data_IF_754400173164
#
_entry.id   IF_754400173164
#
_cell.length_a   1.000
_cell.length_b   1.000
_cell.length_c   1.000
_cell.angle_alpha   90.00
_cell.angle_beta   90.00
_cell.angle_gamma   90.00
#
_symmetry.space_group_name_H-M   'P 1'
#
loop_
_entity.id
_entity.type
_entity.pdbx_description
1 polymer ?
#
# COMPACT_ATOMS: atom_id res chain seq x y z
N UNK A 1 -17.56 -10.55 -10.61
CA UNK A 1 -16.52 -10.76 -10.57
C UNK A 1 -15.40 -11.20 -10.14
N UNK A 2 -15.25 -12.29 -9.91
CA UNK A 2 -14.10 -12.43 -8.32
C UNK A 2 -13.04 -11.39 -8.57
N UNK A 3 -13.05 -10.99 -7.66
CA UNK A 3 -12.03 -9.84 -6.55
C UNK A 3 -10.42 -10.91 -6.94
N UNK A 4 -9.74 -10.23 -7.64
CA UNK A 4 -8.01 -11.24 -8.09
C UNK A 4 -7.63 -11.45 -7.02
N UNK A 5 -7.77 -10.59 -5.74
CA UNK A 5 -6.98 -11.33 -4.48
C UNK A 5 -7.69 -11.92 -3.60
N UNK A 6 -9.33 -12.44 -3.90
CA UNK A 6 -9.88 -13.59 -3.01
C UNK A 6 -9.47 -15.21 -4.07
N UNK A 7 -9.43 -14.78 -5.42
CA UNK A 7 -8.59 -15.84 -6.09
C UNK A 7 -7.76 -16.42 -5.92
N UNK A 8 -6.67 -15.79 -5.77
CA UNK A 8 -5.26 -15.67 -5.08
C UNK A 8 -4.93 -16.64 -4.11
N UNK A 9 -6.07 -16.21 -2.90
CA UNK A 9 -6.20 -16.65 -1.31
C UNK A 9 -6.50 -18.05 -1.30
N UNK A 10 -8.16 -18.32 -2.10
CA UNK A 10 -8.57 -19.43 -2.48
C UNK A 10 -7.58 -20.51 -2.99
N UNK A 11 -6.81 -20.03 -3.86
CA UNK A 11 -5.52 -20.76 -4.41
C UNK A 11 -4.02 -21.40 -3.08
N UNK A 12 -4.34 -20.40 -2.64
CA UNK A 12 -3.43 -21.03 -0.86
C UNK A 12 -3.81 -21.65 -0.12
N UNK A 13 -4.58 -21.06 0.19
CA UNK A 13 -5.22 -21.39 1.67
C UNK A 13 -5.43 -23.24 2.02
N UNK A 14 -5.73 -24.44 0.82
CA UNK A 14 -5.29 -25.30 0.95
C UNK A 14 -4.06 -25.88 1.98
N UNK A 15 -2.73 -24.39 1.46
CA UNK A 15 -1.59 -24.84 1.60
C UNK A 15 -0.49 -24.20 2.73
N UNK A 16 -1.20 -23.72 3.26
CA UNK A 16 -0.87 -22.77 4.16
C UNK A 16 -1.67 -22.64 5.73
N UNK A 17 -0.67 -22.41 6.60
CA UNK A 17 -1.50 -22.39 7.87
C UNK A 17 -1.57 -20.82 7.99
N UNK A 18 -2.89 -20.23 8.41
CA UNK A 18 -3.11 -19.09 9.00
C UNK A 18 -2.77 -18.66 10.64
N UNK A 19 -2.28 -17.67 10.44
CA UNK A 19 -1.82 -16.98 12.44
C UNK A 19 -3.19 -16.50 12.29
N UNK A 20 -3.85 -16.32 13.48
CA UNK A 20 -4.92 -15.75 14.09
C UNK A 20 -4.80 -14.83 15.36
N UNK A 21 -5.44 -13.86 14.66
CA UNK A 21 -4.98 -12.38 15.72
C UNK A 21 -6.58 -11.66 15.68
N UNK A 22 -6.66 -10.52 16.73
CA UNK A 22 -8.06 -10.02 16.99
C UNK A 22 -8.08 -8.71 15.64
N UNK A 23 -9.09 -8.76 14.78
CA UNK A 23 -9.19 -7.43 14.67
C UNK A 23 -9.68 -6.27 15.40
N UNK A 24 -9.38 -5.04 15.09
CA UNK A 24 -9.52 -3.90 15.84
C UNK A 24 -10.70 -3.24 14.56
N UNK A 25 -11.58 -2.71 15.16
CA UNK A 25 -12.07 -2.66 16.69
C UNK A 25 -12.97 -3.84 17.02
N UNK A 26 -13.28 -4.83 16.24
CA UNK A 26 -14.38 -5.55 16.95
C UNK A 26 -13.79 -6.96 17.70
N UNK A 27 -12.48 -6.62 17.87
CA UNK A 27 -12.11 -7.73 18.70
C UNK A 27 -12.39 -9.04 17.97
N UNK A 28 -12.76 -9.23 16.99
CA UNK A 28 -12.98 -10.77 16.29
C UNK A 28 -11.71 -11.43 16.32
N UNK A 29 -11.97 -12.85 16.60
CA UNK A 29 -10.46 -13.56 16.04
C UNK A 29 -10.61 -13.80 14.60
N UNK A 30 -9.66 -13.24 13.77
CA UNK A 30 -9.42 -13.46 12.44
C UNK A 30 -8.36 -14.34 11.76
N UNK A 31 -8.81 -15.33 10.82
CA UNK A 31 -8.06 -16.01 9.79
C UNK A 31 -7.24 -15.14 9.42
N UNK A 32 -5.54 -15.08 9.04
CA UNK A 32 -5.06 -14.13 8.02
C UNK A 32 -3.57 -14.80 7.48
N UNK A 33 -2.66 -14.27 6.73
CA UNK A 33 -1.43 -15.11 5.97
C UNK A 33 -0.59 -13.30 6.00
N UNK A 34 0.43 -13.50 6.66
CA UNK A 34 1.39 -12.52 7.01
C UNK A 34 2.24 -13.04 5.35
N UNK A 35 2.69 -11.58 4.89
CA UNK A 35 3.22 -11.89 3.91
C UNK A 35 4.38 -10.84 3.62
N UNK A 36 4.59 -9.31 4.10
CA UNK A 36 5.36 -8.82 4.10
C UNK A 36 5.98 -8.14 5.65
N UNK A 37 6.97 -8.00 5.79
CA UNK A 37 7.43 -7.90 7.78
C UNK A 37 7.98 -5.91 7.09
N UNK A 38 6.90 -5.19 7.51
CA UNK A 38 7.14 -3.57 7.71
C UNK A 38 7.52 -3.00 8.46
N UNK A 39 7.94 -3.87 9.55
CA UNK A 39 8.55 -2.91 10.91
C UNK A 39 9.52 -3.72 12.01
N UNK A 40 10.57 -3.84 12.59
CA UNK A 40 11.08 -4.21 13.02
C UNK A 40 10.84 -3.91 14.74
N UNK A 41 10.56 -4.70 15.81
CA UNK A 41 10.53 -6.41 15.61
C UNK A 41 9.35 -6.93 15.24
N UNK A 42 8.96 -7.31 14.22
CA UNK A 42 8.02 -8.57 13.70
C UNK A 42 6.45 -7.84 13.56
N UNK A 43 6.50 -6.81 12.81
CA UNK A 43 5.18 -6.22 12.68
C UNK A 43 5.12 -6.62 11.36
N UNK A 44 4.06 -7.74 10.23
CA UNK A 44 4.04 -7.68 9.23
C UNK A 44 2.68 -6.76 8.87
N UNK A 45 2.38 -6.92 7.29
CA UNK A 45 1.11 -6.63 7.00
C UNK A 45 1.00 -8.06 5.80
N UNK A 46 -0.55 -8.44 5.64
CA UNK A 46 -0.77 -9.35 5.17
C UNK A 46 -1.77 -9.67 4.59
N UNK A 47 -2.95 -10.53 4.12
CA UNK A 47 -4.02 -10.60 3.80
C UNK A 47 -4.78 -11.24 4.83
N UNK A 48 -6.17 -10.79 5.12
CA UNK A 48 -7.49 -12.11 5.28
C UNK A 48 -7.92 -12.70 4.34
N UNK A 49 -8.50 -13.76 4.59
CA UNK A 49 -9.47 -14.72 4.17
C UNK A 49 -10.18 -14.37 3.27
N UNK A 50 -10.88 -12.96 2.79
CA UNK A 50 -11.43 -12.70 1.94
C UNK A 50 -10.56 -11.36 1.13
N UNK A 51 -9.47 -11.41 1.09
CA UNK A 51 -9.01 -11.02 0.28
C UNK A 51 -8.20 -9.32 0.92
N UNK A 52 -8.62 -8.95 2.10
CA UNK A 52 -8.24 -7.58 2.45
C UNK A 52 -7.01 -7.48 2.98
N UNK A 53 -6.26 -6.43 2.91
CA UNK A 53 -4.96 -6.34 3.56
C UNK A 53 -4.97 -6.06 5.11
N UNK A 54 -4.34 -6.42 5.90
CA UNK A 54 -4.21 -5.80 7.57
C UNK A 54 -3.02 -5.87 7.90
N UNK A 55 -2.78 -5.08 8.82
CA UNK A 55 -1.36 -4.76 9.58
C UNK A 55 -1.53 -5.06 10.61
N UNK A 56 -0.74 -6.12 11.37
CA UNK A 56 -0.49 -6.35 12.38
C UNK A 56 0.64 -5.09 13.89
N UNK A 57 -0.50 -4.73 13.93
CA UNK A 57 0.01 -3.46 15.15
C UNK A 57 0.00 -4.39 16.59
N UNK A 58 0.77 -3.83 17.95
CA UNK A 58 0.77 -4.58 19.06
C UNK A 58 -0.51 -4.76 19.38
N UNK A 59 -1.70 -4.18 19.30
CA UNK A 59 -2.67 -4.44 19.76
C UNK A 59 -3.45 -5.54 19.45
N UNK A 60 -3.07 -5.90 17.71
CA UNK A 60 -4.09 -6.54 16.95
C UNK A 60 -3.80 -6.45 15.37
N UNK A 61 -4.69 -6.73 14.60
CA UNK A 61 -4.94 -6.04 13.13
C UNK A 61 -5.65 -5.34 12.89
N UNK A 62 -5.24 -4.32 12.01
CA UNK A 62 -6.03 -3.33 11.88
C UNK A 62 -6.31 -3.79 10.14
N UNK A 63 -7.34 -3.25 9.56
CA UNK A 63 -8.09 -3.64 7.86
C UNK A 63 -7.50 -2.06 7.42
N UNK A 64 -6.49 -2.58 6.12
CA UNK A 64 -6.40 -1.58 5.18
C UNK A 64 -7.66 -1.16 4.30
N UNK A 65 -8.33 -0.64 4.80
CA UNK A 65 -9.33 -0.22 3.86
C UNK A 65 -10.17 0.83 3.49
N UNK A 66 -9.49 1.74 4.43
CA UNK A 66 -10.30 3.32 4.29
C UNK A 66 -9.09 4.11 4.39
N UNK A 67 -8.56 5.30 3.75
CA UNK A 67 -7.08 5.96 3.38
C UNK A 67 -6.31 6.65 4.55
N UNK A 68 -6.93 6.36 5.57
CA UNK A 68 -6.40 7.04 6.97
C UNK A 68 -5.26 5.34 7.65
N UNK A 69 -6.39 4.00 7.27
CA UNK A 69 -5.76 3.22 7.81
C UNK A 69 -4.58 2.83 7.30
N UNK A 70 -4.31 3.43 5.82
CA UNK A 70 -2.65 2.89 5.35
C UNK A 70 -1.64 4.01 6.13
N UNK A 71 -1.85 5.39 7.12
CA UNK A 71 -0.96 5.78 7.54
C UNK A 71 -0.06 4.41 8.63
N UNK A 72 -0.65 3.83 9.19
CA UNK A 72 0.39 2.78 9.47
C UNK A 72 0.93 2.07 8.92
N UNK A 73 1.26 2.00 7.78
CA UNK A 73 1.99 1.67 6.87
C UNK A 73 2.65 2.46 6.22
N UNK A 74 2.99 3.67 5.84
CA UNK A 74 3.71 4.66 5.37
C UNK A 74 5.33 4.08 5.57
N UNK A 75 5.59 3.84 6.73
CA UNK A 75 7.11 3.18 6.66
C UNK A 75 7.40 2.60 6.03
N UNK A 76 6.72 1.63 5.14
CA UNK A 76 7.13 1.08 3.65
C UNK A 76 8.05 1.76 2.84
N UNK A 77 7.53 2.64 2.74
CA UNK A 77 8.03 4.35 1.80
C UNK A 77 9.51 4.15 1.70
N UNK A 78 9.90 4.02 2.91
CA UNK A 78 11.41 4.09 3.39
C UNK A 78 12.60 3.22 1.99
N UNK A 79 11.51 2.20 2.02
CA UNK A 79 12.00 1.04 0.68
C UNK A 79 12.02 1.07 -0.47
N UNK A 80 12.62 1.20 -1.25
CA UNK A 80 12.23 0.72 -3.32
C UNK A 80 10.93 0.09 -2.96
N UNK A 81 10.47 0.73 -4.23
CA UNK A 81 9.18 -0.49 -3.99
C UNK A 81 8.98 -1.72 -5.29
N UNK A 82 10.55 -1.88 -5.85
CA UNK A 82 10.97 -3.23 -5.96
C UNK A 82 11.64 -4.08 -5.29
N UNK A 83 11.96 -3.59 -4.30
CA UNK A 83 12.30 -4.30 -3.18
C UNK A 83 11.17 -5.23 -2.73
N UNK A 84 10.34 -4.27 -2.31
CA UNK A 84 8.72 -4.55 -1.43
C UNK A 84 8.11 -5.92 -2.91
N UNK A 85 8.32 -5.62 -3.67
CA UNK A 85 8.00 -6.29 -4.87
C UNK A 85 8.25 -7.35 -5.18
N UNK A 86 9.53 -7.57 -5.03
CA UNK A 86 10.52 -8.73 -5.05
C UNK A 86 10.50 -9.78 -4.27
N UNK A 87 10.28 -9.25 -2.46
CA UNK A 87 9.64 -9.71 -1.48
C UNK A 87 8.30 -10.43 -1.26
N UNK A 88 7.23 -9.85 -1.99
CA UNK A 88 6.14 -10.29 -2.55
C UNK A 88 6.26 -11.61 -3.49
N UNK A 89 6.85 -11.07 -4.44
CA UNK A 89 6.28 -11.75 -5.50
C UNK A 89 7.30 -13.42 -5.03
N UNK A 90 8.43 -13.33 -4.60
CA UNK A 90 9.51 -14.22 -3.78
C UNK A 90 8.18 -15.44 -2.85
N UNK A 91 7.47 -14.57 -2.04
CA UNK A 91 6.76 -14.87 -1.13
C UNK A 91 5.56 -15.99 -2.04
N UNK A 92 5.14 -15.54 -2.44
CA UNK A 92 3.83 -16.09 -3.72
C UNK A 92 4.34 -17.66 -4.33
N UNK A 93 5.74 -16.96 -4.98
CA UNK A 93 6.22 -17.97 -6.00
C UNK A 93 6.85 -19.26 -5.15
N UNK A 94 7.27 -19.23 -3.54
CA UNK A 94 7.39 -20.00 -2.98
C UNK A 94 6.27 -21.30 -2.50
N UNK A 95 5.11 -20.59 -3.04
CA UNK A 95 3.83 -21.36 -2.99
C UNK A 95 2.79 -21.72 -4.04
N UNK A 96 4.06 -21.66 -5.39
CA UNK A 96 3.43 -21.87 -6.47
C UNK A 96 2.93 -21.35 -7.34
N UNK A 97 2.81 -20.32 -6.96
CA UNK A 97 1.26 -18.23 -7.49
C UNK A 97 2.42 -17.64 -7.88
N UNK A 98 1.55 -17.29 -9.39
CA UNK A 98 2.03 -15.98 -10.18
C UNK A 98 0.92 -14.96 -9.96
N UNK A 99 1.96 -14.03 -9.34
CA UNK A 99 0.68 -12.68 -9.13
C UNK A 99 0.98 -11.65 -9.78
N UNK A 100 -0.13 -10.84 -10.13
CA UNK A 100 0.02 -9.41 -10.61
C UNK A 100 0.26 -8.47 -9.27
N UNK A 101 1.53 -8.13 -9.26
CA UNK A 101 2.16 -7.01 -8.06
C UNK A 101 0.77 -5.80 -7.99
N UNK A 102 0.83 -5.37 -9.56
CA UNK A 102 -0.27 -3.72 -9.23
C UNK A 102 -1.45 -4.26 -8.75
N UNK A 103 -2.11 -5.17 -8.85
CA UNK A 103 -3.77 -6.06 -8.71
C UNK A 103 -3.79 -6.36 -7.06
N UNK A 104 -2.65 -6.72 -6.93
CA UNK A 104 -2.81 -7.75 -5.43
C UNK A 104 -2.02 -6.34 -4.39
N UNK A 105 -1.14 -5.49 -4.67
CA UNK A 105 -0.80 -5.20 -3.56
C UNK A 105 -0.71 -3.31 -3.36
N UNK A 106 -1.78 -2.67 -2.44
CA UNK A 106 -2.37 -1.62 -2.70
C UNK A 106 -1.33 -0.42 -2.60
N UNK A 107 -0.43 -0.22 -3.41
CA UNK A 107 1.02 0.36 -3.68
C UNK A 107 0.31 2.06 -3.92
N UNK A 108 -0.86 2.24 -4.79
CA UNK A 108 -1.56 3.46 -5.01
C UNK A 108 -2.04 3.75 -3.58
N UNK A 109 -2.59 3.11 -2.22
CA UNK A 109 -3.27 3.80 -0.93
C UNK A 109 -1.90 4.08 -0.28
N UNK A 110 -0.82 3.85 -0.17
CA UNK A 110 0.35 3.15 0.47
C UNK A 110 0.98 5.16 0.13
N UNK A 111 0.81 5.23 -1.59
CA UNK A 111 1.49 6.25 -2.14
C UNK A 111 0.38 7.44 -1.31
N UNK A 112 -0.85 7.60 -1.83
CA UNK A 112 -1.55 8.64 -1.46
C UNK A 112 -1.83 8.59 0.09
N UNK A 113 -1.64 7.99 0.93
CA UNK A 113 -1.02 8.20 2.26
C UNK A 113 0.17 9.14 2.63
N UNK A 114 1.04 8.22 2.52
CA UNK A 114 2.17 9.17 2.46
C UNK A 114 2.16 10.70 1.50
N UNK A 115 1.61 10.72 0.71
CA UNK A 115 0.92 12.54 0.41
C UNK A 115 0.44 13.07 1.18
N UNK A 116 -0.87 12.40 1.62
CA UNK A 116 -1.69 13.10 2.28
C UNK A 116 -1.11 13.31 4.16
N UNK A 117 -0.06 12.76 4.13
CA UNK A 117 0.61 12.85 5.58
C UNK A 117 0.96 14.02 5.98
N UNK A 118 1.01 14.94 4.66
CA UNK A 118 1.11 16.85 4.97
C UNK A 118 2.78 16.81 5.65
N UNK A 119 4.19 15.70 5.61
CA UNK A 119 5.29 15.69 6.28
C UNK A 119 6.13 15.81 4.81
N UNK A 120 6.90 16.70 4.78
CA UNK A 120 8.02 16.58 4.02
C UNK A 120 8.50 15.32 3.40
N UNK A 121 9.04 14.98 4.69
CA UNK A 121 9.97 13.22 4.96
C UNK A 121 8.93 12.48 4.19
N UNK A 122 7.84 11.98 4.35
CA UNK A 122 6.55 10.97 3.68
C UNK A 122 6.48 11.25 2.33
N UNK A 123 6.29 12.45 2.24
CA UNK A 123 6.14 13.51 0.77
C UNK A 123 7.01 12.84 -0.42
N UNK A 124 8.39 13.04 0.03
CA UNK A 124 9.37 12.79 -0.63
C UNK A 124 9.46 11.39 -1.05
N UNK A 125 9.34 10.84 -0.02
CA UNK A 125 9.18 9.09 -0.12
C UNK A 125 8.29 8.71 -1.10
N UNK A 126 7.02 9.23 -1.08
CA UNK A 126 5.63 8.73 -1.82
C UNK A 126 6.05 9.16 -2.94
N UNK A 127 6.63 10.55 -3.06
CA UNK A 127 6.83 10.97 -4.36
C UNK A 127 8.11 9.83 -5.33
N UNK A 128 8.97 9.04 -4.46
CA UNK A 128 9.65 8.33 -5.30
C UNK A 128 8.72 7.08 -5.73
N UNK A 129 8.12 6.07 -5.39
CA UNK A 129 6.99 5.46 -5.03
C UNK A 129 6.05 5.83 -6.12
N UNK A 130 5.56 6.96 -6.43
CA UNK A 130 5.13 7.21 -7.31
C UNK A 130 5.29 7.58 -8.58
N UNK A 131 6.44 7.32 -9.31
CA UNK A 131 7.18 7.57 -10.20
C UNK A 131 7.17 6.39 -10.64
N UNK A 132 7.65 5.39 -10.29
CA UNK A 132 6.76 3.47 -10.23
C UNK A 132 5.74 3.43 -10.30
N UNK A 133 4.56 4.38 -10.29
CA UNK A 133 3.55 3.76 -10.69
C UNK A 133 2.93 3.88 -12.03
N UNK A 134 1.52 3.32 -12.41
CA UNK A 134 1.04 3.19 -13.57
C UNK A 134 0.41 4.38 -14.08
N UNK A 135 0.20 4.94 -15.07
CA UNK A 135 -0.06 5.84 -15.64
C UNK A 135 -1.91 6.31 -15.10
N UNK A 136 -2.65 4.99 -15.11
CA UNK A 136 -3.88 5.40 -14.46
C UNK A 136 -4.16 5.46 -12.44
N UNK A 137 -2.82 4.83 -11.70
CA UNK A 137 -2.74 4.94 -10.74
C UNK A 137 -2.10 6.55 -10.28
N UNK A 138 -1.48 6.76 -11.13
CA UNK A 138 -0.72 8.13 -11.14
C UNK A 138 -1.73 9.52 -11.21
N UNK A 139 -2.95 9.42 -12.11
CA UNK A 139 -4.05 9.84 -12.30
C UNK A 139 -5.24 9.78 -11.15
N UNK A 140 -5.45 8.87 -10.78
CA UNK A 140 -5.83 8.63 -9.56
C UNK A 140 -5.67 9.61 -8.69
N UNK A 141 -3.89 9.70 -8.19
CA UNK A 141 -3.79 10.73 -7.46
C UNK A 141 -3.79 12.14 -7.43
N UNK A 142 -4.35 12.65 -8.46
CA UNK A 142 -4.62 14.16 -8.69
C UNK A 142 -5.19 14.88 -7.83
N UNK A 143 -5.83 14.08 -6.61
CA UNK A 143 -6.54 14.68 -5.26
C UNK A 143 -5.56 15.43 -4.41
N UNK A 144 -4.78 14.01 -4.65
CA UNK A 144 -3.14 14.20 -3.28
C UNK A 144 -2.59 15.10 -4.10
N UNK A 145 -2.09 15.11 -5.18
CA UNK A 145 -1.10 16.21 -5.82
C UNK A 145 -1.73 17.66 -5.55
N UNK A 146 -2.92 18.03 -5.40
CA UNK A 146 -3.48 19.23 -5.29
C UNK A 146 -3.39 19.56 -3.73
N UNK A 147 -3.65 18.68 -2.78
CA UNK A 147 -3.21 18.59 -1.70
C UNK A 147 -1.75 18.73 -1.27
N UNK A 148 -0.80 18.75 -1.92
CA UNK A 148 0.79 18.48 -1.94
C UNK A 148 0.91 20.18 -1.80
N UNK A 149 0.35 20.33 -3.58
CA UNK A 149 0.84 22.03 -3.90
C UNK A 149 0.39 22.47 -2.87
N UNK A 150 -1.07 22.80 -2.78
CA UNK A 150 -1.44 23.89 -1.77
C UNK A 150 -1.24 23.63 -0.54
N UNK A 151 -0.08 22.59 0.34
CA UNK A 151 0.52 22.44 1.64
C UNK A 151 0.89 24.04 2.40
N UNK A 152 1.04 24.35 3.36
CA UNK A 152 1.88 25.19 3.81
C UNK A 152 2.98 24.44 4.52
N UNK A 153 2.99 23.12 5.14
CA UNK A 153 3.76 22.67 5.60
C UNK A 153 4.76 21.45 4.78
N UNK A 154 4.56 21.67 3.51
CA UNK A 154 5.19 20.87 2.22
C UNK A 154 6.09 22.05 2.09
N UNK A 155 7.36 20.87 1.60
CA UNK A 155 8.60 22.27 1.21
C UNK A 155 8.23 22.91 -0.51
N UNK A 156 8.79 24.31 -0.47
CA UNK A 156 8.51 24.33 -1.97
C UNK A 156 9.22 23.65 -3.27
N UNK A 157 9.79 22.89 -2.94
CA UNK A 157 10.68 22.12 -3.75
C UNK A 157 9.37 20.61 -4.04
N UNK A 158 8.71 20.14 -3.23
CA UNK A 158 7.98 19.28 -3.00
C UNK A 158 6.86 19.73 -3.44
N UNK A 159 5.92 21.00 -3.72
CA UNK A 159 5.38 21.77 -3.85
C UNK A 159 5.52 22.04 -5.59
N UNK A 160 6.32 22.11 -6.02
CA UNK A 160 6.79 22.92 -7.05
C UNK A 160 6.62 21.62 -8.24
N UNK A 161 6.96 20.15 -7.55
CA UNK A 161 7.21 18.43 -8.06
C UNK A 161 5.40 18.23 -8.25
N UNK A 162 4.83 18.67 -7.26
CA UNK A 162 3.50 18.31 -7.27
C UNK A 162 2.79 18.97 -8.31
N UNK A 163 3.00 20.19 -8.84
CA UNK A 163 2.55 21.04 -9.69
C UNK A 163 2.72 20.32 -11.24
N UNK A 164 4.25 20.25 -11.44
CA UNK A 164 4.52 20.26 -12.67
C UNK A 164 3.99 18.67 -13.21
N UNK A 165 3.53 17.37 -12.30
CA UNK A 165 3.05 16.49 -12.90
C UNK A 165 1.65 17.04 -12.85
N UNK A 166 1.17 17.64 -12.05
CA UNK A 166 -0.44 18.05 -12.44
C UNK A 166 -0.66 18.57 -13.77
N UNK A 167 0.58 19.22 -14.13
CA UNK A 167 0.33 19.89 -15.47
C UNK A 167 0.73 18.45 -17.03
N UNK A 168 1.34 17.81 -16.44
CA UNK A 168 1.94 16.26 -17.00
C UNK A 168 0.82 15.65 -17.42
N UNK A 169 -0.04 15.36 -16.37
CA UNK A 169 -1.56 14.53 -16.09
C UNK A 169 -2.53 15.59 -17.27
N UNK A 170 -2.74 16.43 -17.07
CA UNK A 170 -3.87 17.24 -17.89
C UNK A 170 -3.17 17.09 -19.33
N UNK A 171 -2.13 17.31 -19.72
CA UNK A 171 -1.57 17.25 -21.21
C UNK A 171 -1.89 15.78 -21.09
N UNK A 172 -1.85 14.89 -20.88
CA UNK A 172 -2.12 13.09 -21.02
C UNK A 172 -3.66 13.14 -21.11
N UNK A 173 -4.56 13.82 -20.89
CA UNK A 173 -5.84 13.77 -21.34
C UNK A 173 -6.65 14.49 -22.45
N UNK A 174 -5.39 14.78 -23.83
CA UNK A 174 -5.74 14.99 -25.02
C UNK A 174 -4.88 14.20 -25.95
#
# INVERSE_FOLDING_TARGET
MTDYRRSVLEAILPRITLRHSKLLPSEEKIGWLPVLLCHEPDLYMGLMDDGSWVFEGRSGLHLLSEPRSFFRVIVLLEQPINVIKEKIIDFFKDLDIIIDFDELFPSFEIVRAGLEEQRPYWSELAFKWYDELNLEKQKKLKDSLVIVENSRVITQSLRYRARKELRKLNRSEF
#
